data_IF_720893984357
#
_entry.id   IF_720893984357
#
_cell.length_a   1.000
_cell.length_b   1.000
_cell.length_c   1.000
_cell.angle_alpha   90.00
_cell.angle_beta   90.00
_cell.angle_gamma   90.00
#
_symmetry.space_group_name_H-M   'P 1'
#
loop_
_entity.id
_entity.type
_entity.pdbx_description
1 polymer ?
#
# COMPACT_ATOMS: atom_id res chain seq x y z
N UNK A 1 6.23 9.40 -1.34
CA UNK A 1 5.10 9.01 0.15
C UNK A 1 5.42 7.65 -0.05
N UNK A 2 5.08 7.09 1.13
CA UNK A 2 5.26 5.61 1.47
C UNK A 2 4.07 4.70 1.08
N UNK A 3 3.71 3.71 0.50
CA UNK A 3 2.53 3.00 1.06
C UNK A 3 2.51 1.61 1.32
N UNK A 4 1.98 1.38 2.14
CA UNK A 4 2.12 0.09 3.06
C UNK A 4 0.63 -0.63 2.62
N UNK A 5 0.85 -2.39 2.35
CA UNK A 5 0.26 -3.06 2.12
C UNK A 5 -0.58 -4.28 2.81
N UNK A 6 -1.52 -4.62 3.01
CA UNK A 6 -1.92 -5.35 3.55
C UNK A 6 -2.83 -6.39 3.17
N UNK A 7 -2.12 -7.97 2.74
CA UNK A 7 -3.02 -8.59 1.79
C UNK A 7 -4.04 -9.70 2.34
N UNK A 8 -5.33 -9.47 2.13
CA UNK A 8 -6.20 -10.69 3.11
C UNK A 8 -5.54 -11.70 3.37
N UNK A 9 -5.14 -12.13 1.79
CA UNK A 9 -5.35 -13.69 1.02
C UNK A 9 -3.29 -14.48 1.44
N UNK A 10 -2.44 -13.31 1.80
CA UNK A 10 -1.31 -14.49 1.98
C UNK A 10 -0.75 -13.14 3.45
N UNK A 11 0.12 -14.26 4.38
CA UNK A 11 0.51 -13.53 5.33
C UNK A 11 1.77 -12.65 4.77
N UNK A 12 1.48 -11.74 3.86
CA UNK A 12 2.55 -10.60 3.24
C UNK A 12 1.97 -9.20 3.50
N UNK A 13 2.89 -8.59 3.83
CA UNK A 13 2.70 -6.99 4.28
C UNK A 13 4.07 -6.38 3.01
N UNK A 14 3.24 -5.31 2.45
CA UNK A 14 4.31 -4.51 1.60
C UNK A 14 4.39 -3.44 1.61
N UNK A 15 5.69 -2.80 1.44
CA UNK A 15 6.16 -1.17 1.85
C UNK A 15 6.60 -0.77 0.51
N UNK A 16 6.13 -0.19 0.17
CA UNK A 16 6.94 0.71 -1.19
C UNK A 16 6.88 2.05 -1.27
N UNK A 17 7.46 2.58 -2.01
CA UNK A 17 7.83 3.95 -2.55
C UNK A 17 7.17 4.60 -3.53
N UNK A 18 5.77 5.68 -3.69
CA UNK A 18 5.00 6.37 -4.55
C UNK A 18 5.18 7.28 -4.74
N UNK A 19 5.15 8.06 -6.08
CA UNK A 19 4.85 9.19 -6.22
C UNK A 19 4.02 9.81 -5.10
N UNK A 20 4.42 11.68 -5.02
CA UNK A 20 3.57 12.41 -3.93
C UNK A 20 2.22 12.76 -4.65
N UNK A 21 2.13 12.78 -5.72
CA UNK A 21 1.37 13.24 -6.85
C UNK A 21 0.03 12.66 -7.06
N UNK A 22 -0.07 11.45 -6.48
CA UNK A 22 -0.83 10.82 -6.76
C UNK A 22 -2.53 11.45 -5.99
N UNK A 23 -3.61 11.60 -7.25
CA UNK A 23 -4.88 11.65 -7.19
C UNK A 23 -5.82 10.50 -5.47
N UNK A 24 -5.35 9.62 -6.39
CA UNK A 24 -6.63 8.43 -5.53
C UNK A 24 -6.02 7.14 -6.01
N UNK A 25 -4.99 7.01 -4.70
CA UNK A 25 -4.24 5.75 -4.27
C UNK A 25 -5.06 4.57 -4.80
N UNK A 26 -6.09 4.67 -4.64
CA UNK A 26 -7.03 3.02 -4.46
C UNK A 26 -6.84 3.07 -6.02
N UNK A 27 -7.02 4.00 -6.50
CA UNK A 27 -6.47 3.79 -8.24
C UNK A 27 -5.74 3.55 -8.65
N UNK A 28 -4.08 3.66 -8.18
CA UNK A 28 -3.14 3.57 -8.84
C UNK A 28 -3.10 2.12 -7.88
N UNK A 29 -3.39 1.34 -7.06
CA UNK A 29 -3.20 0.50 -6.68
C UNK A 29 -3.65 -1.02 -7.71
N UNK A 30 -4.55 -0.21 -8.55
CA UNK A 30 -5.80 -1.08 -9.33
C UNK A 30 -4.65 -1.22 -10.50
N UNK A 31 -4.75 -0.15 -11.11
CA UNK A 31 -4.29 0.29 -12.32
C UNK A 31 -2.78 0.47 -12.67
N UNK A 32 -2.25 1.00 -11.77
CA UNK A 32 -0.71 1.36 -11.99
C UNK A 32 0.02 -0.38 -10.97
N UNK A 33 -0.55 -0.97 -9.93
CA UNK A 33 0.34 -1.97 -9.09
C UNK A 33 -0.36 -3.82 -10.03
N UNK A 34 -1.54 -3.29 -9.91
CA UNK A 34 -2.18 -4.79 -10.37
C UNK A 34 -3.04 -5.16 -10.06
N UNK A 35 -2.95 -4.43 -8.14
CA UNK A 35 -3.77 -5.65 -7.38
C UNK A 35 -5.21 -5.37 -7.24
N UNK A 36 -5.88 -6.16 -6.95
CA UNK A 36 -6.96 -6.43 -6.57
C UNK A 36 -7.49 -5.57 -4.93
N UNK A 37 -8.21 -4.62 -5.42
CA UNK A 37 -8.22 -3.78 -3.97
C UNK A 37 -9.42 -4.16 -2.85
N UNK A 38 -10.57 -5.04 -3.19
CA UNK A 38 -10.95 -5.43 -2.16
C UNK A 38 -10.23 -6.66 -1.88
N UNK A 39 -9.25 -7.42 -2.25
CA UNK A 39 -8.77 -8.61 -1.39
C UNK A 39 -7.33 -7.93 -0.33
N UNK A 40 -7.43 -6.58 -0.17
CA UNK A 40 -6.23 -6.17 0.80
C UNK A 40 -6.62 -4.84 1.71
N UNK A 41 -5.73 -4.11 2.27
CA UNK A 41 -6.08 -2.99 3.15
C UNK A 41 -5.00 -2.38 2.79
N UNK A 42 -4.49 -0.92 2.62
CA UNK A 42 -3.73 -0.16 2.26
C UNK A 42 -3.51 1.11 3.35
N UNK A 43 -2.70 1.57 3.79
CA UNK A 43 -1.96 2.67 4.44
C UNK A 43 -1.47 4.03 3.73
N UNK A 44 -0.96 4.81 3.48
CA UNK A 44 -0.12 6.13 2.56
C UNK A 44 0.50 7.09 3.94
N UNK A 45 1.05 7.09 4.01
CA UNK A 45 2.31 8.17 5.05
C UNK A 45 3.64 8.93 3.70
N UNK A 46 3.86 10.14 4.29
CA UNK A 46 4.59 10.57 3.89
C UNK A 46 5.94 10.91 5.05
N UNK A 47 6.17 9.63 6.14
CA UNK A 47 7.03 9.52 6.60
C UNK A 47 7.93 8.11 6.72
N UNK A 48 8.79 7.71 6.82
CA UNK A 48 8.96 6.29 7.05
C UNK A 48 8.50 5.46 8.23
N UNK A 49 7.87 4.14 7.38
CA UNK A 49 6.95 3.32 7.52
C UNK A 49 7.74 2.09 8.73
N UNK A 50 7.47 2.04 10.01
CA UNK A 50 7.86 1.35 10.68
C UNK A 50 7.20 -0.36 11.34
N UNK A 51 7.48 -1.18 11.55
CA UNK A 51 6.80 -2.31 11.60
C UNK A 51 7.35 -3.12 12.83
N UNK A 52 6.36 -3.00 13.67
CA UNK A 52 6.75 -3.34 15.53
C UNK A 52 6.23 -5.05 15.70
N UNK A 53 7.06 -5.90 15.52
CA UNK A 53 7.42 -7.31 16.02
C UNK A 53 7.36 -7.43 17.51
N UNK A 54 5.90 -7.47 18.37
CA UNK A 54 6.26 -7.35 19.51
C UNK A 54 5.59 -8.75 20.10
#
# INVERSE_FOLDING_TARGET
MKLAIMFCNTPEIEIRNIPDNIEDVEVYIHDVLGYKTSELSWQCYDKQVIIRMI
#
